data_IF_263017111222
#
_entry.id   IF_263017111222
#
_cell.length_a   1.000
_cell.length_b   1.000
_cell.length_c   1.000
_cell.angle_alpha   90.00
_cell.angle_beta   90.00
_cell.angle_gamma   90.00
#
_symmetry.space_group_name_H-M   'P 1'
#
loop_
_entity.id
_entity.type
_entity.pdbx_description
1 polymer ?
#
# COMPACT_ATOMS: atom_id res chain seq x y z
N UNK A 1 18.34 29.00 -11.48
CA UNK A 1 16.95 28.20 -10.99
C UNK A 1 17.20 29.00 -9.36
N UNK A 2 15.62 29.45 -8.97
CA UNK A 2 15.43 29.83 -7.78
C UNK A 2 15.21 28.37 -6.66
N UNK A 3 16.12 27.91 -5.81
CA UNK A 3 15.97 27.20 -4.93
C UNK A 3 14.99 27.10 -4.11
N UNK A 4 14.36 28.41 -3.85
CA UNK A 4 13.21 28.25 -2.92
C UNK A 4 11.66 28.53 -3.37
N UNK A 5 11.78 27.68 -4.76
CA UNK A 5 10.24 27.40 -5.53
C UNK A 5 10.32 26.13 -5.03
N UNK A 6 10.90 25.16 -4.44
CA UNK A 6 10.54 23.46 -4.26
C UNK A 6 9.57 23.79 -2.59
N UNK A 7 8.89 22.75 -2.85
CA UNK A 7 8.16 22.52 -1.80
C UNK A 7 8.22 21.08 -0.79
N UNK A 8 9.04 21.38 0.21
CA UNK A 8 9.24 20.31 1.22
C UNK A 8 7.64 19.77 2.02
N UNK A 9 7.35 18.90 2.01
CA UNK A 9 6.27 18.44 2.90
C UNK A 9 6.64 17.64 4.08
N UNK A 10 5.61 18.14 5.04
CA UNK A 10 5.61 17.48 6.25
C UNK A 10 6.31 16.08 6.66
N UNK A 11 6.34 15.18 5.50
CA UNK A 11 6.48 13.72 5.49
C UNK A 11 5.66 13.04 6.80
N UNK A 12 4.44 13.43 7.19
CA UNK A 12 3.36 13.14 7.73
C UNK A 12 3.16 11.98 6.85
N UNK A 13 2.06 10.91 7.79
CA UNK A 13 1.65 9.94 7.48
C UNK A 13 0.48 9.18 8.26
N UNK A 14 -0.99 9.06 7.88
CA UNK A 14 -2.04 8.42 8.78
C UNK A 14 -1.70 6.45 8.17
N UNK A 15 -1.98 6.18 9.85
CA UNK A 15 -2.29 4.51 9.53
C UNK A 15 -3.51 4.51 8.72
N UNK A 16 -3.46 3.40 7.76
CA UNK A 16 -4.71 2.96 7.54
C UNK A 16 -4.86 1.48 7.86
N UNK A 17 -6.07 0.78 8.22
CA UNK A 17 -6.30 -0.52 7.87
C UNK A 17 -4.95 -1.36 7.71
N UNK A 18 -4.59 -1.42 6.91
CA UNK A 18 -3.73 -2.35 5.53
C UNK A 18 -2.36 -1.31 5.36
N UNK A 19 -1.93 -0.73 5.54
CA UNK A 19 -0.69 -0.09 5.38
C UNK A 19 -0.91 1.71 5.85
N UNK A 20 -0.60 2.25 4.92
CA UNK A 20 0.21 3.97 5.02
C UNK A 20 -0.86 4.70 3.95
N UNK A 21 -1.57 6.03 4.57
CA UNK A 21 -1.89 7.06 3.68
C UNK A 21 -1.03 8.33 3.94
N UNK A 22 -0.62 8.85 2.52
CA UNK A 22 0.11 9.67 2.73
C UNK A 22 -0.59 11.15 1.65
N UNK A 23 -1.14 12.04 2.58
CA UNK A 23 -1.72 13.43 1.41
C UNK A 23 -0.45 14.16 1.39
N UNK A 24 -0.90 15.11 0.10
CA UNK A 24 -0.14 15.66 -0.43
C UNK A 24 0.91 16.77 0.11
N UNK A 25 0.07 17.42 0.73
CA UNK A 25 0.96 18.08 2.07
C UNK A 25 2.49 17.44 2.70
N UNK A 26 2.36 16.18 2.73
CA UNK A 26 3.56 15.48 2.97
C UNK A 26 4.22 15.06 2.24
N UNK A 27 4.52 15.17 0.76
CA UNK A 27 5.35 14.85 -0.19
C UNK A 27 5.96 16.54 -0.26
N UNK A 28 7.11 15.97 -1.22
CA UNK A 28 7.92 16.95 -1.90
C UNK A 28 7.66 17.05 -3.48
N UNK A 29 7.47 18.77 -3.88
CA UNK A 29 6.50 18.84 -4.79
C UNK A 29 7.86 20.19 -5.77
N UNK A 30 8.29 19.84 -6.69
CA UNK A 30 8.94 20.42 -7.42
C UNK A 30 8.25 21.93 -8.13
N UNK A 31 8.50 23.39 -7.64
CA UNK A 31 7.95 24.07 -8.38
C UNK A 31 6.58 24.32 -6.98
N UNK A 32 6.36 23.24 -6.24
CA UNK A 32 5.19 23.47 -5.49
C UNK A 32 5.26 25.20 -4.05
N UNK A 33 6.12 25.35 -4.23
CA UNK A 33 5.44 26.84 -3.36
C UNK A 33 5.30 28.11 -4.56
N UNK A 34 5.28 27.86 -5.62
CA UNK A 34 5.09 28.74 -6.11
C UNK A 34 3.32 28.25 -6.78
N UNK A 35 2.77 29.23 -6.43
CA UNK A 35 1.39 29.28 -6.88
C UNK A 35 0.76 29.51 -8.75
N UNK A 36 1.85 29.70 -8.95
CA UNK A 36 1.63 29.95 -10.68
C UNK A 36 1.71 28.40 -11.20
N UNK A 37 2.52 27.38 -10.34
CA UNK A 37 2.66 25.91 -11.15
C UNK A 37 1.76 24.95 -10.04
N UNK A 38 1.59 25.40 -9.01
CA UNK A 38 0.90 24.28 -7.89
C UNK A 38 -0.34 24.99 -6.79
N UNK A 39 -1.44 24.56 -7.12
CA UNK A 39 -2.12 24.55 -5.69
C UNK A 39 -1.59 23.65 -4.69
N UNK A 40 -0.94 23.93 -3.47
CA UNK A 40 -0.59 23.07 -2.51
C UNK A 40 -2.57 22.96 -1.80
N UNK A 41 -1.90 21.98 -0.79
CA UNK A 41 -3.36 21.73 -0.11
C UNK A 41 -2.87 22.33 1.12
N UNK A 42 -3.92 23.18 2.03
CA UNK A 42 -4.00 23.72 3.13
C UNK A 42 -4.04 22.66 4.56
N UNK A 43 -4.01 21.57 4.33
CA UNK A 43 -4.37 20.53 5.32
C UNK A 43 -4.61 19.05 4.32
N UNK A 44 -5.17 17.50 4.80
CA UNK A 44 -5.57 16.66 3.83
C UNK A 44 -6.69 16.52 2.79
N UNK A 45 -5.95 17.67 1.98
CA UNK A 45 -6.36 17.94 0.75
C UNK A 45 -5.72 17.31 -0.47
N UNK A 46 -6.52 17.90 -1.46
CA UNK A 46 -5.79 17.07 -2.75
C UNK A 46 -4.60 18.61 -3.14
N UNK A 47 -3.22 18.25 -4.05
CA UNK A 47 -2.79 19.05 -4.83
C UNK A 47 -3.62 19.07 -6.25
N UNK A 48 -3.19 20.23 -6.58
CA UNK A 48 -3.82 20.61 -7.95
C UNK A 48 -2.13 21.25 -8.62
N UNK A 49 -2.06 20.47 -9.42
CA UNK A 49 -0.88 20.97 -10.60
C UNK A 49 -1.46 22.16 -11.45
N UNK A 50 -1.62 23.29 -11.68
CA UNK A 50 -1.59 24.23 -12.79
C UNK A 50 -0.82 23.93 -13.63
N UNK A 51 0.44 23.99 -13.70
CA UNK A 51 1.31 23.78 -15.32
C UNK A 51 2.90 23.15 -14.97
N UNK A 52 3.36 22.66 -15.14
CA UNK A 52 5.02 22.94 -15.80
C UNK A 52 5.37 21.90 -16.80
N UNK A 53 6.36 21.93 -16.98
CA UNK A 53 7.08 21.03 -18.32
C UNK A 53 8.36 20.11 -17.57
N UNK A 54 8.73 20.54 -16.23
CA UNK A 54 9.12 19.75 -15.30
C UNK A 54 8.71 19.23 -14.12
N UNK A 55 7.92 18.13 -13.77
CA UNK A 55 7.36 17.50 -12.98
C UNK A 55 7.96 16.11 -12.11
N UNK A 56 7.80 16.82 -11.09
CA UNK A 56 8.80 15.53 -9.79
C UNK A 56 7.75 15.95 -8.72
N UNK A 57 7.48 14.95 -8.55
CA UNK A 57 6.66 15.12 -7.10
C UNK A 57 7.15 13.53 -6.19
N UNK A 58 7.18 13.39 -5.00
CA UNK A 58 8.04 12.36 -4.07
C UNK A 58 7.61 12.73 -2.91
N UNK A 59 7.48 11.07 -1.87
CA UNK A 59 6.80 11.19 -0.72
C UNK A 59 7.87 9.93 -0.19
N UNK A 60 8.04 9.85 0.87
CA UNK A 60 9.00 8.59 1.38
C UNK A 60 8.35 8.20 3.14
N UNK A 61 8.34 7.13 3.66
CA UNK A 61 7.72 6.29 5.00
C UNK A 61 8.83 5.51 5.59
N UNK A 62 8.96 5.81 6.58
CA UNK A 62 10.33 5.13 7.57
C UNK A 62 9.85 4.12 8.45
N UNK A 63 8.12 4.15 8.89
CA UNK A 63 7.37 3.02 9.54
C UNK A 63 7.36 1.73 8.59
N UNK A 64 7.72 2.01 7.75
CA UNK A 64 7.49 0.76 6.60
C UNK A 64 8.17 -0.81 7.41
N UNK A 65 7.48 -2.30 7.96
CA UNK A 65 8.25 -3.42 8.43
C UNK A 65 8.91 -3.47 7.60
N UNK A 66 10.29 -4.18 8.17
CA UNK A 66 11.09 -4.62 7.12
C UNK A 66 10.84 -6.17 6.73
N UNK A 67 11.31 -7.24 6.14
CA UNK A 67 10.56 -8.35 5.59
C UNK A 67 9.62 -8.13 5.19
N UNK A 68 8.45 -7.21 4.61
CA UNK A 68 7.31 -7.23 3.93
C UNK A 68 7.51 -6.11 2.55
N UNK A 69 6.24 -7.23 1.76
CA UNK A 69 6.26 -6.77 0.54
C UNK A 69 5.18 -5.09 0.91
N UNK A 70 5.31 -4.13 -0.06
CA UNK A 70 4.49 -3.22 -0.13
C UNK A 70 4.11 -3.13 -1.66
N UNK A 71 2.94 -2.60 -1.60
CA UNK A 71 1.94 -2.09 -3.08
C UNK A 71 1.81 -0.68 -2.61
N UNK A 72 2.43 -0.19 -3.66
CA UNK A 72 2.38 1.49 -3.30
C UNK A 72 1.31 1.97 -4.99
N UNK A 73 0.28 2.99 -4.98
CA UNK A 73 -0.15 3.56 -5.52
C UNK A 73 -0.37 5.04 -5.08
N UNK A 74 -0.58 5.95 -6.28
CA UNK A 74 -1.38 6.81 -6.43
C UNK A 74 -2.74 7.05 -6.29
N UNK A 75 -3.69 7.88 -5.86
CA UNK A 75 -4.83 8.43 -6.23
C UNK A 75 -4.62 9.90 -7.12
N UNK A 76 -4.94 9.56 -8.25
CA UNK A 76 -4.53 10.59 -9.39
C UNK A 76 -6.29 10.86 -10.01
N UNK A 77 -6.40 12.42 -10.34
CA UNK A 77 -7.38 13.11 -11.40
C UNK A 77 -6.75 14.04 -11.99
N UNK A 78 -7.30 13.94 -13.25
CA UNK A 78 -7.33 14.92 -14.59
C UNK A 78 -8.40 15.84 -14.05
N UNK A 79 -7.99 17.07 -14.23
CA UNK A 79 -9.31 17.99 -14.40
C UNK A 79 -9.84 17.95 -15.77
N UNK A 80 -10.86 18.89 -16.39
CA UNK A 80 -11.69 18.29 -17.24
C UNK A 80 -10.34 19.66 -18.78
N UNK A 81 -10.27 20.49 -18.36
CA UNK A 81 -9.23 21.21 -19.06
C UNK A 81 -7.78 20.63 -18.87
N UNK A 82 -7.33 19.93 -18.18
CA UNK A 82 -5.80 19.17 -18.33
C UNK A 82 -5.52 18.63 -19.46
N UNK A 83 -4.29 18.98 -19.60
CA UNK A 83 -3.03 18.99 -20.75
C UNK A 83 -1.85 18.11 -20.69
N UNK A 84 -1.36 17.85 -21.99
CA UNK A 84 0.49 17.90 -21.65
C UNK A 84 0.30 15.89 -21.69
N UNK A 85 -0.91 15.58 -21.01
CA UNK A 85 -0.69 14.15 -20.67
C UNK A 85 -0.94 13.25 -21.91
N UNK A 86 -1.68 13.55 -22.59
CA UNK A 86 -1.96 12.05 -23.45
C UNK A 86 -1.00 11.40 -24.45
N UNK A 87 0.29 11.97 -24.37
CA UNK A 87 1.23 11.18 -25.20
C UNK A 87 2.59 11.22 -24.24
N UNK A 88 2.76 11.67 -23.36
CA UNK A 88 3.72 11.73 -22.43
C UNK A 88 3.54 10.74 -20.79
N UNK A 89 4.46 9.66 -20.77
CA UNK A 89 4.31 8.84 -19.66
C UNK A 89 4.68 9.73 -18.80
N UNK A 90 4.00 9.75 -17.49
CA UNK A 90 4.32 9.54 -16.73
C UNK A 90 5.37 8.62 -15.56
N UNK A 91 5.92 9.35 -14.83
CA UNK A 91 7.44 7.34 -14.95
C UNK A 91 6.98 7.45 -13.23
N UNK A 92 6.17 6.34 -12.69
CA UNK A 92 6.50 6.08 -11.06
C UNK A 92 7.61 5.20 -10.90
N UNK A 93 7.77 5.42 -9.65
CA UNK A 93 8.73 5.28 -9.18
C UNK A 93 8.56 4.80 -7.82
N UNK A 94 8.94 3.67 -7.53
CA UNK A 94 9.12 2.59 -5.83
C UNK A 94 10.79 2.52 -5.47
N UNK A 95 10.67 2.98 -3.98
CA UNK A 95 12.81 2.99 -4.33
C UNK A 95 12.49 1.80 -2.41
N UNK A 96 13.39 0.87 -1.89
CA UNK A 96 13.86 1.12 -0.71
C UNK A 96 15.65 0.57 -0.47
N UNK A 97 16.04 1.28 -0.31
CA UNK A 97 17.31 1.68 -0.26
C UNK A 97 18.21 1.38 -1.72
N UNK A 98 18.63 0.37 -1.64
CA UNK A 98 19.25 0.46 -3.00
C UNK A 98 18.43 0.02 -4.35
N UNK A 99 17.39 -1.16 -3.80
CA UNK A 99 16.86 -1.83 -4.75
C UNK A 99 15.40 -0.26 -5.06
N UNK A 100 14.80 -0.67 -6.40
CA UNK A 100 14.17 0.45 -6.86
C UNK A 100 13.51 -0.61 -8.00
N UNK A 101 12.07 -0.10 -8.37
CA UNK A 101 11.37 -0.50 -9.45
C UNK A 101 10.61 0.97 -10.23
N UNK A 102 10.59 0.79 -11.15
CA UNK A 102 9.58 2.13 -12.05
C UNK A 102 8.80 1.28 -13.30
N UNK A 103 7.97 2.11 -13.75
CA UNK A 103 7.00 2.02 -14.49
C UNK A 103 6.81 2.99 -15.45
N UNK A 104 5.93 3.51 -16.23
CA UNK A 104 5.54 4.26 -17.50
C UNK A 104 3.91 4.21 -17.29
N UNK A 105 3.38 5.25 -16.75
CA UNK A 105 2.18 5.40 -16.78
C UNK A 105 1.11 6.89 -17.96
N UNK A 106 0.42 5.75 -18.81
CA UNK A 106 0.11 7.29 -19.51
C UNK A 106 -1.34 7.67 -18.96
N UNK A 107 -1.60 9.12 -19.04
CA UNK A 107 -2.56 9.28 -18.02
C UNK A 107 -3.84 10.11 -19.68
N UNK A 108 -4.70 9.40 -19.57
CA UNK A 108 -5.62 10.27 -20.76
C UNK A 108 -6.76 10.69 -20.66
N UNK A 109 -7.71 11.65 -21.30
CA UNK A 109 -8.47 11.57 -20.51
C UNK A 109 -9.87 10.86 -20.09
N UNK A 110 -9.56 9.87 -21.15
CA UNK A 110 -11.32 9.03 -21.15
C UNK A 110 -10.40 8.14 -20.14
N UNK A 111 -10.69 8.54 -18.79
CA UNK A 111 -10.87 7.76 -17.63
C UNK A 111 -12.05 6.34 -17.18
N UNK A 112 -11.60 5.33 -17.04
CA UNK A 112 -12.25 4.20 -16.90
C UNK A 112 -13.10 4.35 -15.48
N UNK A 113 -14.58 4.82 -15.60
CA UNK A 113 -14.90 4.74 -14.52
C UNK A 113 -15.70 6.39 -14.73
N UNK A 114 -17.35 6.13 -15.06
CA UNK A 114 -17.70 7.30 -15.63
C UNK A 114 -18.56 7.70 -14.11
N UNK A 115 -18.53 7.31 -13.51
CA UNK A 115 -19.30 7.38 -11.89
C UNK A 115 -18.49 8.14 -10.97
N UNK A 116 -17.05 8.44 -11.14
CA UNK A 116 -16.23 9.27 -9.86
C UNK A 116 -15.49 10.26 -10.17
N UNK A 117 -15.51 9.79 -11.67
CA UNK A 117 -14.32 10.53 -12.56
C UNK A 117 -12.70 10.64 -11.91
N UNK A 118 -12.31 9.58 -11.29
CA UNK A 118 -11.47 9.53 -10.55
C UNK A 118 -10.07 8.34 -10.99
N UNK A 119 -8.75 8.58 -11.56
CA UNK A 119 -8.10 8.09 -12.07
C UNK A 119 -7.68 7.05 -10.65
N UNK A 120 -8.27 6.11 -10.90
CA UNK A 120 -7.57 4.28 -10.00
C UNK A 120 -6.58 4.18 -11.01
N UNK A 121 -5.36 4.85 -10.97
CA UNK A 121 -4.20 4.39 -12.03
C UNK A 121 -4.05 3.33 -12.00
N UNK A 122 -4.58 1.82 -12.94
CA UNK A 122 -4.24 0.93 -12.72
C UNK A 122 -3.00 0.14 -12.38
N UNK A 123 -2.48 0.32 -11.23
CA UNK A 123 -0.91 0.52 -11.51
C UNK A 123 -0.41 0.68 -10.43
N UNK A 124 -0.41 0.15 -9.28
CA UNK A 124 0.06 -0.37 -8.17
C UNK A 124 1.79 -0.79 -8.52
N UNK A 125 3.11 -0.36 -7.58
CA UNK A 125 4.69 -0.97 -7.82
C UNK A 125 4.44 -1.43 -6.77
N UNK A 126 4.96 -3.03 -6.67
CA UNK A 126 5.52 -3.93 -5.72
C UNK A 126 6.92 -3.71 -5.14
N UNK A 127 6.92 -3.75 -3.88
CA UNK A 127 8.64 -3.95 -3.50
C UNK A 127 8.44 -4.10 -2.14
N UNK A 128 9.92 -5.13 -1.99
CA UNK A 128 9.61 -6.05 -0.99
C UNK A 128 10.78 -5.33 0.03
N UNK A 129 10.73 -5.67 1.19
CA UNK A 129 11.41 -4.63 2.27
C UNK A 129 12.65 -6.01 3.14
N UNK A 130 12.97 -6.71 2.51
CA UNK A 130 13.56 -7.62 3.12
C UNK A 130 15.60 -7.14 2.85
N UNK A 131 16.24 -7.37 3.36
CA UNK A 131 17.76 -6.86 3.68
C UNK A 131 17.80 -6.49 4.93
N UNK A 132 19.26 -5.99 5.33
CA UNK A 132 19.54 -4.65 5.74
C UNK A 132 20.16 -3.61 4.79
N UNK A 133 19.35 -2.58 4.54
CA UNK A 133 19.29 -1.68 3.98
C UNK A 133 19.99 -0.71 4.67
N UNK A 134 20.85 0.42 4.20
CA UNK A 134 21.46 1.23 5.63
C UNK A 134 20.24 2.57 5.46
N UNK A 135 19.60 2.83 4.67
CA UNK A 135 18.30 3.83 4.60
C UNK A 135 16.78 2.71 4.29
N UNK A 136 16.33 2.98 5.98
CA UNK A 136 15.27 1.90 6.21
C UNK A 136 13.74 3.01 6.08
N UNK A 137 13.74 3.63 4.47
CA UNK A 137 12.73 4.33 3.76
C UNK A 137 11.91 3.76 3.04
N UNK A 138 10.95 3.41 2.28
CA UNK A 138 10.64 3.25 1.42
C UNK A 138 9.85 4.96 0.66
N UNK A 139 10.60 5.22 -0.09
CA UNK A 139 10.17 6.36 -0.89
C UNK A 139 9.66 5.50 -2.18
N UNK A 140 9.25 7.08 -3.06
CA UNK A 140 7.83 6.85 -3.98
C UNK A 140 8.04 7.92 -4.69
N UNK A 141 7.70 8.13 -6.02
CA UNK A 141 7.48 9.16 -6.71
C UNK A 141 6.58 9.42 -8.30
N UNK A 142 6.35 10.15 -8.74
CA UNK A 142 6.09 10.69 -10.15
C UNK A 142 6.64 11.22 -11.08
N UNK A 143 7.31 11.01 -12.11
CA UNK A 143 8.63 11.81 -12.89
C UNK A 143 8.02 12.20 -14.21
N UNK A 144 7.78 13.32 -14.40
CA UNK A 144 7.98 13.58 -15.91
C UNK A 144 8.67 14.91 -16.18
N UNK A 145 10.05 15.12 -16.41
CA UNK A 145 11.41 15.38 -16.25
C UNK A 145 12.42 15.80 -17.69
N UNK A 146 11.67 14.65 -18.49
CA UNK A 146 12.69 14.46 -20.11
C UNK A 146 12.15 15.91 -20.80
N UNK A 147 10.76 15.77 -21.18
CA UNK A 147 10.16 16.02 -22.59
C UNK A 147 10.45 17.50 -22.78
N UNK A 148 10.27 18.53 -21.68
CA UNK A 148 10.34 19.77 -21.65
C UNK A 148 8.77 20.48 -22.02
N UNK A 149 8.14 19.48 -22.13
CA UNK A 149 6.68 20.08 -22.71
C UNK A 149 5.84 19.99 -21.37
N UNK A 150 5.33 21.18 -21.41
CA UNK A 150 4.42 21.95 -20.41
C UNK A 150 2.76 20.74 -20.48
N UNK A 151 2.67 20.40 -19.03
CA UNK A 151 1.28 19.69 -18.92
C UNK A 151 0.98 20.19 -17.46
N UNK A 152 -0.55 20.31 -17.42
CA UNK A 152 -1.59 20.99 -16.42
C UNK A 152 -2.58 19.88 -15.99
N UNK A 153 -3.29 20.54 -15.15
CA UNK A 153 -4.68 19.67 -14.79
C UNK A 153 -4.57 18.61 -13.71
N UNK A 154 -3.21 17.88 -13.53
CA UNK A 154 -3.29 16.63 -12.54
C UNK A 154 -3.79 16.87 -11.08
N UNK A 155 -4.66 16.47 -10.54
CA UNK A 155 -4.39 16.09 -9.25
C UNK A 155 -4.29 15.21 -8.13
N UNK A 156 -3.37 15.38 -7.39
CA UNK A 156 -2.78 14.34 -6.27
C UNK A 156 -3.86 14.18 -5.48
N UNK A 157 -4.11 13.36 -4.89
CA UNK A 157 -5.03 13.45 -3.72
C UNK A 157 -4.29 12.44 -2.83
N UNK A 158 -4.12 11.59 -2.93
CA UNK A 158 -2.77 10.62 -1.80
C UNK A 158 -1.96 9.64 -2.18
N UNK A 159 -0.81 9.24 -2.23
CA UNK A 159 0.02 8.05 -1.85
C UNK A 159 -0.48 6.84 -0.89
N UNK A 160 -0.47 5.98 -1.40
CA UNK A 160 -0.76 4.97 -0.26
C UNK A 160 -0.08 3.41 -0.49
N UNK A 161 1.09 3.51 0.23
CA UNK A 161 2.41 1.96 0.83
C UNK A 161 1.10 0.91 1.35
N UNK A 162 0.32 0.82 0.41
CA UNK A 162 -0.29 -0.63 1.05
C UNK A 162 0.22 -2.05 1.40
N UNK A 163 0.09 -2.92 2.14
CA UNK A 163 0.39 -4.46 2.31
C UNK A 163 0.01 -5.00 1.10
N UNK A 164 0.61 -5.58 0.77
CA UNK A 164 0.79 -6.40 -0.85
C UNK A 164 -0.34 -8.09 -0.75
N UNK A 165 0.11 -8.08 0.25
CA UNK A 165 -1.08 -9.63 1.25
C UNK A 165 -0.99 -9.33 2.60
N UNK A 166 -2.26 -9.53 3.17
CA UNK A 166 -2.04 -8.90 4.42
C UNK A 166 -3.48 -10.12 5.08
N UNK A 167 -2.94 -10.69 6.35
CA UNK A 167 -4.21 -11.51 6.93
C UNK A 167 -5.22 -11.28 7.44
N UNK A 168 -6.55 -11.41 7.00
CA UNK A 168 -8.29 -10.75 6.86
C UNK A 168 -8.52 -11.20 8.36
N UNK A 169 -8.07 -12.65 8.66
CA UNK A 169 -9.22 -13.56 9.51
C UNK A 169 -7.97 -14.80 10.19
N UNK A 170 -8.61 -15.18 10.96
CA UNK A 170 -8.53 -16.87 11.56
C UNK A 170 -9.55 -17.31 11.58
N UNK A 171 -10.08 -18.13 10.46
CA UNK A 171 -11.33 -18.70 10.08
C UNK A 171 -11.61 -20.41 10.62
N UNK A 172 -10.21 -20.84 11.01
CA UNK A 172 -10.57 -22.12 12.09
C UNK A 172 -9.08 -22.21 12.43
N UNK A 173 -9.18 -23.15 13.62
CA UNK A 173 -7.92 -24.25 14.22
C UNK A 173 -7.93 -25.51 14.48
N UNK A 174 -6.94 -26.06 14.32
CA UNK A 174 -6.96 -27.81 14.58
C UNK A 174 -5.65 -28.20 15.11
N UNK A 175 -5.77 -29.02 16.23
CA UNK A 175 -4.22 -29.61 16.59
C UNK A 175 -4.17 -31.05 16.11
N UNK A 176 -3.01 -31.10 15.62
CA UNK A 176 -2.76 -32.45 15.44
C UNK A 176 -1.81 -32.89 16.42
N UNK A 177 -1.96 -34.49 16.68
CA UNK A 177 -1.71 -34.71 17.92
C UNK A 177 -0.47 -36.23 16.89
N UNK A 178 0.67 -35.73 17.11
CA UNK A 178 2.04 -36.30 16.75
C UNK A 178 2.04 -37.42 18.30
N UNK A 179 2.87 -38.47 17.88
CA UNK A 179 3.45 -39.90 18.57
C UNK A 179 4.82 -39.26 19.80
N UNK A 180 5.29 -37.77 19.40
CA UNK A 180 6.30 -37.29 19.86
C UNK A 180 6.00 -35.53 19.94
N UNK A 181 5.09 -35.24 19.41
CA UNK A 181 5.12 -33.50 19.48
C UNK A 181 3.23 -33.43 19.51
N UNK A 182 3.16 -31.74 19.94
CA UNK A 182 1.44 -31.37 19.45
C UNK A 182 1.86 -30.41 17.98
N UNK A 183 1.01 -30.85 16.70
CA UNK A 183 1.29 -29.70 15.81
C UNK A 183 0.06 -28.51 15.77
N UNK A 184 0.08 -27.09 16.36
CA UNK A 184 -1.28 -26.63 16.22
C UNK A 184 -1.31 -25.76 15.03
N UNK A 185 -2.02 -25.68 14.25
CA UNK A 185 -2.03 -24.93 13.03
C UNK A 185 -3.84 -24.14 12.71
N UNK A 186 -3.50 -23.03 12.47
CA UNK A 186 -4.23 -22.13 12.35
C UNK A 186 -4.69 -22.17 10.48
N UNK A 187 -6.16 -21.62 10.48
CA UNK A 187 -6.61 -21.81 9.21
C UNK A 187 -6.48 -20.25 8.93
N UNK A 188 -5.73 -19.53 7.94
CA UNK A 188 -5.79 -18.35 8.17
C UNK A 188 -6.70 -17.90 6.54
N UNK A 189 -7.38 -16.65 6.54
CA UNK A 189 -7.41 -16.06 5.60
C UNK A 189 -6.78 -14.64 5.37
N UNK A 190 -6.18 -15.01 3.98
CA UNK A 190 -5.45 -13.61 3.46
C UNK A 190 -6.84 -12.79 2.40
N UNK A 191 -6.21 -11.98 2.41
CA UNK A 191 -6.87 -10.59 1.12
C UNK A 191 -6.06 -9.79 0.82
N UNK A 192 -6.09 -9.72 -0.96
CA UNK A 192 -5.05 -9.38 -1.37
C UNK A 192 -6.13 -8.17 -2.13
N UNK A 193 -5.95 -7.16 -2.81
CA UNK A 193 -6.61 -6.47 -3.61
C UNK A 193 -7.37 -6.86 -4.89
N UNK A 194 -7.32 -8.11 -5.12
CA UNK A 194 -7.45 -9.18 -6.28
C UNK A 194 -8.51 -10.10 -5.91
N UNK A 195 -8.00 -10.83 -4.79
CA UNK A 195 -8.63 -12.21 -3.92
C UNK A 195 -8.34 -12.68 -2.59
N UNK A 196 -9.59 -13.16 -2.11
CA UNK A 196 -9.20 -14.14 -0.60
C UNK A 196 -8.74 -15.65 -0.92
N UNK A 197 -7.74 -16.32 -0.04
CA UNK A 197 -7.39 -16.98 -0.26
C UNK A 197 -7.14 -17.56 1.09
N UNK A 198 -7.57 -19.21 1.74
CA UNK A 198 -7.69 -19.46 3.05
C UNK A 198 -6.57 -20.86 3.02
N UNK A 199 -5.26 -20.51 4.06
CA UNK A 199 -4.60 -21.29 3.75
C UNK A 199 -4.48 -21.79 5.61
N UNK A 200 -3.64 -23.12 5.71
CA UNK A 200 -3.44 -23.74 7.09
C UNK A 200 -1.92 -23.14 7.00
N UNK A 201 -1.76 -22.79 8.36
CA UNK A 201 -0.39 -22.22 8.58
C UNK A 201 -0.37 -22.84 10.17
N UNK A 202 1.01 -22.73 10.73
CA UNK A 202 2.12 -23.14 12.15
C UNK A 202 1.29 -22.04 12.87
N UNK A 203 0.81 -22.06 14.11
CA UNK A 203 -0.18 -21.16 14.55
C UNK A 203 0.90 -20.25 15.43
N UNK A 204 2.31 -21.02 16.22
CA UNK A 204 3.46 -20.11 16.84
C UNK A 204 4.22 -19.49 15.82
N UNK A 205 4.39 -19.53 14.32
CA UNK A 205 4.97 -18.95 13.79
C UNK A 205 3.97 -17.68 13.46
N UNK A 206 2.70 -17.86 13.47
CA UNK A 206 1.51 -16.81 13.01
C UNK A 206 1.32 -15.80 14.03
N UNK A 207 1.29 -16.20 15.38
CA UNK A 207 1.00 -15.69 16.77
C UNK A 207 2.43 -14.80 16.78
N UNK A 208 4.13 -15.19 16.47
CA UNK A 208 5.07 -14.23 16.65
C UNK A 208 4.96 -13.22 15.31
N UNK A 209 4.05 -12.87 13.94
CA UNK A 209 4.17 -12.72 12.96
C UNK A 209 3.04 -10.96 13.62
N UNK A 210 1.70 -12.11 13.82
CA UNK A 210 0.63 -11.16 13.56
C UNK A 210 0.16 -11.22 15.69
N UNK A 211 0.54 -10.92 16.49
CA UNK A 211 0.30 -11.15 17.57
C UNK A 211 -0.75 -10.44 18.18
N UNK A 212 -1.12 -9.64 17.79
CA UNK A 212 -2.36 -8.72 17.81
C UNK A 212 -3.33 -9.04 17.41
N UNK A 213 -3.57 -10.19 16.67
CA UNK A 213 -5.14 -11.13 16.10
C UNK A 213 -5.14 -11.90 16.84
N UNK A 214 -3.98 -12.73 17.91
CA UNK A 214 -4.38 -14.12 18.87
C UNK A 214 -4.90 -13.63 20.11
N UNK A 215 -4.99 -12.34 20.23
CA UNK A 215 -4.80 -11.42 21.79
C UNK A 215 -6.27 -11.05 22.58
N UNK A 216 -7.29 -11.42 22.34
CA UNK A 216 -8.88 -11.82 22.80
C UNK A 216 -8.94 -12.90 23.40
N UNK A 217 -9.67 -12.91 24.73
CA UNK A 217 -10.16 -13.76 25.67
C UNK A 217 -10.58 -15.04 25.77
N UNK A 218 -9.67 -16.29 26.38
CA UNK A 218 -10.65 -17.31 26.71
C UNK A 218 -11.98 -17.67 25.99
N UNK A 219 -11.63 -18.49 24.88
CA UNK A 219 -12.43 -19.63 24.31
C UNK A 219 -11.84 -21.10 24.28
N UNK A 220 -10.49 -20.88 24.97
CA UNK A 220 -9.51 -22.28 24.98
C UNK A 220 -9.77 -23.29 26.47
N UNK A 221 -11.06 -23.14 27.10
CA UNK A 221 -11.24 -23.57 28.12
C UNK A 221 -12.77 -25.13 28.07
N UNK A 222 -13.66 -24.83 27.34
CA UNK A 222 -14.83 -25.48 27.09
C UNK A 222 -14.67 -26.83 26.85
N UNK A 223 -13.47 -26.85 25.27
CA UNK A 223 -13.25 -28.16 24.28
C UNK A 223 -12.80 -29.17 24.82
N UNK A 224 -11.92 -29.13 26.21
CA UNK A 224 -11.29 -30.77 26.22
C UNK A 224 -11.49 -31.10 27.62
N UNK A 225 -12.64 -31.42 28.05
CA UNK A 225 -13.50 -32.24 29.14
C UNK A 225 -13.90 -33.49 28.55
N UNK A 226 -13.94 -33.36 27.63
CA UNK A 226 -15.03 -34.80 26.77
C UNK A 226 -14.82 -35.63 25.92
N UNK A 227 -13.31 -35.74 25.60
CA UNK A 227 -12.90 -36.50 24.76
C UNK A 227 -11.76 -37.81 25.51
N UNK A 228 -12.44 -37.96 26.74
CA UNK A 228 -11.97 -39.46 27.41
C UNK A 228 -12.66 -40.36 27.71
N UNK A 229 -12.77 -41.53 26.52
CA UNK A 229 -13.71 -42.12 26.72
C UNK A 229 -15.16 -42.40 26.10
N UNK A 230 -15.15 -42.49 24.91
CA UNK A 230 -16.28 -42.98 24.33
C UNK A 230 -16.26 -43.71 22.74
N UNK A 231 -15.67 -44.80 22.47
CA UNK A 231 -16.25 -45.66 20.84
C UNK A 231 -17.73 -45.28 20.22
N UNK A 232 -17.16 -44.45 19.54
CA UNK A 232 -18.63 -44.17 18.55
C UNK A 232 -18.64 -45.43 17.30
N UNK A 233 -19.29 -46.56 17.56
CA UNK A 233 -19.32 -47.24 16.37
C UNK A 233 -20.59 -46.53 15.40
N UNK A 234 -20.21 -46.72 13.93
CA UNK A 234 -20.78 -46.60 12.74
C UNK A 234 -21.52 -47.87 12.51
N UNK A 235 -22.84 -47.63 12.18
CA UNK A 235 -23.72 -48.82 11.87
C UNK A 235 -23.36 -48.60 9.96
N UNK A 236 -23.20 -49.91 9.56
CA UNK A 236 -23.20 -49.85 7.97
C UNK A 236 -24.93 -49.85 7.59
N UNK A 237 -24.86 -49.26 7.06
CA UNK A 237 -25.09 -49.94 5.42
C UNK A 237 -25.36 -47.94 4.27
#
# INVERSE_FOLDING_TARGET
MDLNSHYEGTHAFDLADHGFTIYPAALNIIWGKDGRYWKLPKEKDQAELVQVSWLEVTGCCDKVKPNTTYEVEFELKLTPDAFGFNELPLYFMVKWGSKNKWKKIYLTKEAIDESTGTYCVPNNLTIDTAGSESDKKLCFGLYEVWSGKWKGGLIIKKGMPKYAKYLRDVVANKVHWLLTNNMALVNILWRNHKMEEATWKDEKEMNSKYSFMFSTPEIYAEGMNDLCGKELKYPGF
#
